data_IF_623181051067
#
_entry.id   IF_623181051067
#
_cell.length_a   1.000
_cell.length_b   1.000
_cell.length_c   1.000
_cell.angle_alpha   90.00
_cell.angle_beta   90.00
_cell.angle_gamma   90.00
#
_symmetry.space_group_name_H-M   'P 1'
#
loop_
_entity.id
_entity.type
_entity.pdbx_description
1 polymer ?
#
# COMPACT_ATOMS: atom_id res chain seq x y z
N UNK A 1 10.12 -4.66 39.18
CA UNK A 1 11.73 -5.41 38.36
C UNK A 1 10.76 -6.80 36.90
N UNK A 2 10.03 -7.18 37.43
CA UNK A 2 9.57 -8.12 36.87
C UNK A 2 8.91 -7.41 34.98
N UNK A 3 8.04 -6.27 35.53
CA UNK A 3 7.36 -5.99 33.72
C UNK A 3 8.61 -5.02 32.68
N UNK A 4 10.04 -5.06 33.12
CA UNK A 4 11.06 -4.63 32.14
C UNK A 4 11.68 -5.97 31.41
N UNK A 5 11.65 -6.54 32.37
CA UNK A 5 12.10 -8.05 31.72
C UNK A 5 11.01 -8.58 31.25
N UNK A 6 10.00 -8.76 31.30
CA UNK A 6 8.71 -9.01 30.06
C UNK A 6 8.83 -8.12 29.01
N UNK A 7 9.23 -7.04 29.34
CA UNK A 7 8.77 -6.05 27.90
C UNK A 7 10.07 -6.01 27.11
N UNK A 8 11.57 -6.96 27.74
CA UNK A 8 12.95 -7.09 27.01
C UNK A 8 12.49 -8.11 26.17
N UNK A 9 11.98 -9.15 26.77
CA UNK A 9 11.87 -10.59 26.59
C UNK A 9 11.09 -10.65 24.95
N UNK A 10 10.11 -9.82 25.24
CA UNK A 10 9.06 -9.93 24.29
C UNK A 10 9.64 -8.85 22.93
N UNK A 11 10.77 -7.72 23.21
CA UNK A 11 11.09 -7.03 22.38
C UNK A 11 11.91 -8.07 21.21
N UNK A 12 12.93 -8.77 22.33
CA UNK A 12 13.66 -9.83 21.66
C UNK A 12 12.54 -11.10 21.07
N UNK A 13 12.02 -11.63 21.36
CA UNK A 13 10.89 -12.13 20.77
C UNK A 13 10.60 -12.01 19.68
N UNK A 14 10.08 -10.81 19.09
CA UNK A 14 9.86 -10.22 18.08
C UNK A 14 10.62 -10.19 17.05
N UNK A 15 12.00 -9.48 17.30
CA UNK A 15 13.28 -9.56 16.89
C UNK A 15 13.84 -10.48 16.23
N UNK A 16 14.00 -11.34 16.94
CA UNK A 16 14.27 -12.82 16.92
C UNK A 16 13.57 -13.66 15.53
N UNK A 17 12.12 -13.07 15.33
CA UNK A 17 11.53 -13.30 14.40
C UNK A 17 11.15 -12.48 12.77
N UNK A 18 11.69 -11.60 13.17
CA UNK A 18 11.89 -10.81 11.87
C UNK A 18 12.96 -11.33 11.28
N UNK A 19 13.89 -11.74 11.96
CA UNK A 19 15.55 -11.98 11.45
C UNK A 19 15.08 -13.65 10.77
N UNK A 20 14.24 -14.65 11.18
CA UNK A 20 13.87 -15.78 11.12
C UNK A 20 12.97 -15.55 10.16
N UNK A 21 12.04 -14.88 10.18
CA UNK A 21 11.00 -14.64 8.87
C UNK A 21 11.27 -14.05 7.57
N UNK A 22 12.42 -13.26 7.84
CA UNK A 22 12.91 -12.85 6.47
C UNK A 22 13.19 -13.77 5.46
N UNK A 23 14.01 -14.75 5.63
CA UNK A 23 14.05 -15.80 4.55
C UNK A 23 13.07 -16.82 3.94
N UNK A 24 12.28 -16.71 4.68
CA UNK A 24 10.69 -17.40 4.23
C UNK A 24 10.38 -16.93 3.71
N UNK A 25 9.73 -15.57 4.39
CA UNK A 25 9.18 -14.16 3.53
C UNK A 25 9.95 -14.28 1.91
N UNK A 26 10.84 -13.88 1.82
CA UNK A 26 12.19 -14.03 0.55
C UNK A 26 11.59 -14.52 -0.17
N UNK A 27 11.72 -16.45 0.39
CA UNK A 27 11.39 -17.30 -0.47
C UNK A 27 10.09 -17.50 -1.22
N UNK A 28 8.97 -17.42 -0.01
CA UNK A 28 8.08 -17.72 -0.39
C UNK A 28 7.21 -16.72 -1.56
N UNK A 29 7.24 -15.04 -1.38
CA UNK A 29 7.06 -14.41 -2.34
C UNK A 29 8.35 -13.86 -3.24
N UNK A 30 9.46 -14.79 -3.69
CA UNK A 30 9.80 -14.61 -4.98
C UNK A 30 9.53 -14.74 -6.20
N UNK A 31 8.38 -16.14 -6.58
CA UNK A 31 7.62 -16.38 -7.77
C UNK A 31 6.75 -14.97 -8.43
N UNK A 32 6.13 -14.61 -6.95
CA UNK A 32 5.32 -13.45 -7.69
C UNK A 32 6.38 -12.15 -8.03
N UNK A 33 7.21 -11.83 -6.95
CA UNK A 33 8.33 -10.52 -7.09
C UNK A 33 8.97 -10.84 -8.78
N UNK A 34 9.43 -12.15 -8.94
CA UNK A 34 10.26 -12.38 -10.18
C UNK A 34 9.01 -12.05 -11.38
N UNK A 35 7.77 -12.81 -11.21
CA UNK A 35 6.74 -12.54 -12.35
C UNK A 35 6.68 -11.22 -12.50
N UNK A 36 6.50 -10.60 -11.80
CA UNK A 36 6.56 -8.77 -11.87
C UNK A 36 7.36 -7.89 -12.67
N UNK A 37 8.60 -8.35 -12.21
CA UNK A 37 10.22 -7.91 -12.48
C UNK A 37 10.10 -8.02 -14.03
N UNK A 38 9.67 -9.33 -14.48
CA UNK A 38 9.88 -10.10 -15.84
C UNK A 38 9.23 -9.69 -16.71
N UNK A 39 7.38 -9.45 -16.04
CA UNK A 39 6.89 -8.44 -16.75
C UNK A 39 6.83 -7.12 -16.85
N UNK A 40 7.42 -6.47 -16.07
CA UNK A 40 7.70 -4.96 -16.41
C UNK A 40 8.90 -4.99 -17.19
N UNK A 41 9.77 -5.61 -17.56
CA UNK A 41 11.12 -5.79 -18.41
C UNK A 41 10.43 -6.45 -19.36
N UNK A 42 9.87 -7.21 -19.63
CA UNK A 42 9.69 -7.72 -21.23
C UNK A 42 8.26 -6.36 -22.43
N UNK A 43 7.45 -5.99 -20.81
CA UNK A 43 6.70 -4.67 -21.80
C UNK A 43 7.60 -3.24 -22.34
N UNK A 44 8.83 -3.48 -20.87
CA UNK A 44 9.76 -2.61 -21.47
C UNK A 44 10.74 -2.90 -22.43
N UNK A 45 10.65 -3.78 -22.61
CA UNK A 45 11.54 -4.47 -24.09
C UNK A 45 10.70 -4.09 -25.74
N UNK A 46 9.46 -4.74 -25.14
CA UNK A 46 8.43 -4.26 -26.28
C UNK A 46 7.94 -2.76 -26.70
N UNK A 47 8.30 -2.42 -25.55
CA UNK A 47 8.07 -0.46 -25.27
C UNK A 47 9.43 -0.55 -26.24
N UNK A 48 10.51 -0.61 -26.61
CA UNK A 48 11.61 -0.19 -27.42
C UNK A 48 11.52 -0.92 -28.76
N UNK A 49 10.91 -2.23 -28.70
CA UNK A 49 10.60 -3.01 -30.25
C UNK A 49 10.15 -1.98 -30.80
N UNK A 50 8.55 -1.23 -30.31
CA UNK A 50 7.78 -0.35 -31.17
C UNK A 50 8.20 0.99 -31.17
N UNK A 51 9.73 1.71 -30.90
CA UNK A 51 10.04 3.04 -31.30
C UNK A 51 10.30 3.23 -32.51
N UNK A 52 10.55 2.78 -33.73
CA UNK A 52 10.88 3.22 -34.80
C UNK A 52 9.42 2.88 -35.56
N UNK A 53 8.52 1.95 -35.55
CA UNK A 53 7.02 2.04 -36.08
C UNK A 53 6.33 3.06 -35.68
N UNK A 54 6.22 3.86 -34.08
CA UNK A 54 5.53 4.59 -33.09
C UNK A 54 5.93 5.88 -34.28
N UNK A 55 7.43 6.13 -33.93
CA UNK A 55 8.06 7.25 -34.11
C UNK A 55 8.06 7.95 -35.78
N UNK A 56 7.77 6.75 -36.91
CA UNK A 56 7.34 6.93 -38.34
C UNK A 56 5.76 7.57 -38.44
N UNK A 57 5.33 6.93 -37.53
CA UNK A 57 3.76 7.47 -37.99
C UNK A 57 3.38 8.54 -36.87
N UNK A 58 3.97 8.60 -35.93
CA UNK A 58 4.18 10.23 -35.26
C UNK A 58 4.75 11.40 -36.27
N UNK A 59 5.37 11.02 -36.98
CA UNK A 59 6.41 11.83 -37.89
C UNK A 59 5.16 12.15 -38.90
N UNK A 60 4.38 10.91 -39.45
CA UNK A 60 3.89 11.02 -40.51
C UNK A 60 2.24 11.87 -39.67
N UNK A 61 1.63 12.08 -39.00
CA UNK A 61 0.61 12.90 -38.51
C UNK A 61 1.28 13.85 -37.60
N UNK A 62 2.55 14.42 -37.68
CA UNK A 62 2.72 15.97 -36.93
C UNK A 62 2.75 15.85 -35.65
N UNK A 63 2.83 14.86 -34.92
CA UNK A 63 2.63 14.54 -33.38
C UNK A 63 4.01 14.20 -32.99
N UNK A 64 5.41 14.32 -33.33
CA UNK A 64 6.25 13.72 -32.82
C UNK A 64 6.77 14.82 -31.76
N UNK A 65 6.63 16.22 -30.76
CA UNK A 65 6.61 16.11 -29.42
C UNK A 65 5.81 15.77 -28.41
N UNK A 66 4.65 15.38 -28.95
CA UNK A 66 3.54 15.03 -28.10
C UNK A 66 4.08 13.32 -28.04
N UNK A 67 4.40 12.60 -28.85
CA UNK A 67 4.67 11.06 -28.89
C UNK A 67 6.27 10.92 -28.09
N UNK A 68 7.38 11.80 -28.51
CA UNK A 68 8.29 12.03 -27.63
C UNK A 68 8.32 12.25 -26.11
N UNK A 69 7.23 13.34 -25.56
CA UNK A 69 6.65 13.35 -24.00
C UNK A 69 6.17 11.91 -23.68
N UNK A 70 5.13 11.48 -24.09
CA UNK A 70 4.47 10.49 -23.53
C UNK A 70 5.75 8.95 -23.57
N UNK A 71 6.83 8.71 -24.88
CA UNK A 71 7.20 7.72 -24.88
C UNK A 71 8.45 7.57 -23.78
N UNK A 72 8.97 9.10 -23.64
CA UNK A 72 9.79 9.59 -21.98
C UNK A 72 9.13 9.00 -21.02
N UNK A 73 7.84 9.83 -20.92
CA UNK A 73 7.13 9.36 -19.20
C UNK A 73 6.97 8.06 -19.33
N UNK A 74 6.39 6.91 -20.08
CA UNK A 74 6.35 5.34 -20.12
C UNK A 74 8.04 5.07 -19.78
N UNK A 75 8.93 4.83 -20.17
CA UNK A 75 10.32 4.76 -20.39
C UNK A 75 10.28 5.12 -18.92
N UNK A 76 10.16 6.69 -18.66
CA UNK A 76 10.78 6.14 -16.82
C UNK A 76 9.85 5.67 -16.19
N UNK A 77 8.78 5.89 -15.96
CA UNK A 77 7.69 4.89 -15.17
C UNK A 77 8.42 3.34 -15.46
N UNK A 78 8.59 2.72 -16.38
CA UNK A 78 9.07 1.45 -16.49
C UNK A 78 10.85 1.48 -16.09
N UNK A 79 11.57 2.59 -16.22
CA UNK A 79 13.03 1.94 -15.12
C UNK A 79 12.54 2.36 -13.99
N UNK A 80 11.95 3.38 -13.26
CA UNK A 80 11.09 3.22 -11.37
C UNK A 80 10.83 2.11 -11.09
N UNK A 81 9.57 1.18 -11.84
CA UNK A 81 9.20 0.05 -11.69
C UNK A 81 10.29 -0.63 -11.50
N UNK A 82 11.12 -0.33 -12.24
CA UNK A 82 11.96 -1.94 -12.36
C UNK A 82 13.22 -2.35 -11.44
N UNK A 83 12.90 -0.94 -10.93
CA UNK A 83 14.41 -0.23 -9.80
C UNK A 83 13.98 -0.61 -8.33
N UNK A 84 12.30 -0.25 -8.36
CA UNK A 84 11.56 -0.65 -7.07
C UNK A 84 10.99 -2.22 -7.25
N UNK A 85 11.13 -3.14 -7.98
CA UNK A 85 10.80 -4.43 -8.31
C UNK A 85 11.94 -5.39 -8.01
N UNK A 86 12.93 -4.74 -8.47
CA UNK A 86 14.68 -4.95 -7.95
C UNK A 86 14.62 -4.99 -6.59
N UNK A 87 14.18 -3.96 -5.87
CA UNK A 87 14.39 -3.74 -4.63
C UNK A 87 13.54 -4.98 -3.94
N UNK A 88 12.28 -4.85 -4.14
CA UNK A 88 11.32 -5.61 -3.74
C UNK A 88 12.12 -7.44 -3.86
N UNK A 89 12.22 -7.87 -5.28
CA UNK A 89 13.28 -9.06 -5.71
C UNK A 89 13.86 -9.29 -4.84
N UNK A 90 14.91 -8.25 -4.02
CA UNK A 90 16.15 -8.74 -3.02
C UNK A 90 16.14 -8.27 -2.03
N UNK A 91 14.56 -9.01 -1.64
CA UNK A 91 14.17 -8.79 0.67
C UNK A 91 14.34 -7.19 0.71
N UNK A 92 14.55 -6.36 0.01
CA UNK A 92 14.68 -4.90 0.57
C UNK A 92 13.50 -4.07 1.53
N UNK A 93 11.98 -5.09 1.20
CA UNK A 93 11.12 -4.95 2.22
C UNK A 93 11.51 -5.55 3.50
N UNK A 94 11.98 -6.70 3.62
CA UNK A 94 12.20 -7.00 4.68
C UNK A 94 13.40 -6.92 5.47
N UNK A 95 13.98 -6.27 5.12
CA UNK A 95 15.32 -5.90 5.47
C UNK A 95 15.13 -4.25 6.10
N UNK A 96 14.36 -3.34 5.17
CA UNK A 96 13.59 -2.34 5.76
C UNK A 96 12.70 -2.72 7.08
N UNK A 97 12.16 -3.14 7.16
CA UNK A 97 11.16 -3.64 8.29
C UNK A 97 11.80 -3.87 9.41
N UNK A 98 12.58 -4.91 9.42
CA UNK A 98 13.60 -5.46 10.40
C UNK A 98 14.65 -4.20 11.14
N UNK A 99 14.93 -3.40 10.25
CA UNK A 99 15.84 -2.04 10.56
C UNK A 99 14.79 -0.91 11.06
N UNK A 100 14.05 -1.25 10.79
CA UNK A 100 13.00 -0.14 11.31
C UNK A 100 12.22 -0.33 12.78
N UNK A 101 11.91 -1.55 12.66
CA UNK A 101 11.80 -2.12 13.91
C UNK A 101 12.42 -1.98 15.39
N UNK A 102 14.18 -2.00 14.96
CA UNK A 102 14.46 -2.17 16.24
C UNK A 102 14.36 -0.73 16.65
N UNK A 103 13.60 0.25 16.95
CA UNK A 103 13.47 0.88 18.19
C UNK A 103 12.17 1.30 18.55
N UNK A 104 10.87 0.32 17.94
CA UNK A 104 9.90 0.45 17.72
C UNK A 104 9.54 -0.69 19.00
N UNK A 105 7.74 -0.54 19.75
CA UNK A 105 7.25 -1.43 20.61
C UNK A 105 6.23 -2.19 19.12
N UNK A 106 6.58 -3.34 18.74
CA UNK A 106 5.81 -3.59 17.35
C UNK A 106 5.35 -5.00 18.49
N UNK A 107 3.87 -5.33 18.00
CA UNK A 107 3.01 -6.33 18.49
C UNK A 107 2.16 -6.75 17.11
N UNK A 108 1.74 -7.97 17.28
CA UNK A 108 0.52 -8.47 15.65
C UNK A 108 -0.63 -8.03 15.84
N UNK A 109 -1.69 -8.05 15.18
CA UNK A 109 -3.25 -7.88 14.74
C UNK A 109 -4.01 -8.60 16.24
N UNK A 110 -4.39 -8.07 16.60
CA UNK A 110 -5.35 -8.70 17.82
C UNK A 110 -6.82 -9.81 17.14
N UNK A 111 -6.72 -10.37 17.46
CA UNK A 111 -8.33 -11.45 17.06
C UNK A 111 -9.21 -10.30 16.66
N UNK A 112 -9.62 -9.59 17.47
CA UNK A 112 -10.61 -8.90 17.32
C UNK A 112 -10.32 -7.67 15.97
N UNK A 113 -9.49 -7.10 16.32
CA UNK A 113 -8.61 -6.36 14.88
C UNK A 113 -9.00 -7.41 13.65
N UNK A 114 -8.45 -8.42 13.85
CA UNK A 114 -8.62 -9.29 11.82
C UNK A 114 -9.83 -10.11 11.99
N UNK A 115 -10.99 -9.66 12.90
CA UNK A 115 -11.89 -10.12 12.66
C UNK A 115 -13.39 -9.78 11.86
N UNK A 116 -12.71 -7.89 12.67
CA UNK A 116 -12.92 -6.31 12.11
C UNK A 116 -12.87 -6.02 10.84
N UNK A 117 -11.63 -6.55 10.50
CA UNK A 117 -10.92 -6.14 9.31
C UNK A 117 -11.08 -6.70 7.62
N UNK A 118 -11.59 -8.37 8.08
CA UNK A 118 -11.96 -9.37 6.89
C UNK A 118 -13.36 -9.24 6.98
N UNK A 119 -13.98 -8.05 7.40
CA UNK A 119 -15.64 -8.05 7.44
C UNK A 119 -15.50 -6.96 5.86
N UNK A 120 -14.57 -6.15 5.56
CA UNK A 120 -14.23 -5.27 4.30
C UNK A 120 -13.88 -5.75 3.67
N UNK A 121 -12.01 -5.88 4.29
CA UNK A 121 -11.03 -6.35 3.20
C UNK A 121 -11.43 -7.99 2.65
N UNK A 122 -12.36 -9.01 3.15
CA UNK A 122 -12.65 -10.55 2.99
C UNK A 122 -11.47 -11.00 4.19
N UNK A 123 -11.80 -12.46 4.77
CA UNK A 123 -10.99 -13.10 5.28
C UNK A 123 -9.67 -13.77 4.77
N UNK A 124 -9.24 -13.81 3.49
CA UNK A 124 -8.02 -14.17 2.58
C UNK A 124 -7.18 -12.85 1.62
N UNK A 125 -7.73 -11.61 2.46
CA UNK A 125 -7.02 -10.60 1.58
C UNK A 125 -5.81 -10.56 2.24
N UNK A 126 -5.84 -10.41 3.22
CA UNK A 126 -3.84 -10.19 3.46
C UNK A 126 -3.81 -11.47 4.83
N UNK A 127 -2.03 -11.39 4.81
CA UNK A 127 -1.42 -12.43 5.56
C UNK A 127 -1.50 -11.72 6.80
N UNK A 128 -2.35 -11.65 7.97
CA UNK A 128 -2.45 -11.16 8.75
C UNK A 128 -1.31 -11.51 10.17
N UNK A 129 -1.19 -12.63 9.79
CA UNK A 129 0.69 -13.03 10.38
C UNK A 129 1.18 -12.43 10.21
N UNK A 130 2.05 -12.01 9.42
CA UNK A 130 2.38 -11.19 9.20
C UNK A 130 2.95 -9.49 9.31
N UNK A 131 1.55 -9.10 9.60
CA UNK A 131 1.05 -7.87 10.03
C UNK A 131 1.88 -7.50 11.48
N UNK A 132 2.42 -6.11 11.63
CA UNK A 132 2.76 -5.75 12.91
C UNK A 132 2.54 -4.06 13.05
N UNK A 133 2.00 -4.09 13.79
CA UNK A 133 2.02 -2.33 14.65
C UNK A 133 2.98 -2.16 15.37
N UNK A 134 3.52 -1.30 14.97
CA UNK A 134 4.43 -0.49 15.56
C UNK A 134 4.48 0.82 15.82
N UNK A 135 4.36 0.98 17.78
CA UNK A 135 4.44 2.29 18.37
C UNK A 135 5.81 3.50 18.81
N UNK A 136 5.98 4.27 18.24
CA UNK A 136 6.90 5.17 18.47
C UNK A 136 8.18 4.71 17.48
N UNK A 137 9.52 4.68 17.97
CA UNK A 137 10.75 4.08 17.42
C UNK A 137 11.17 5.35 16.04
N UNK A 138 11.98 4.79 15.58
CA UNK A 138 12.56 5.69 14.71
C UNK A 138 11.79 6.76 13.41
N UNK A 139 10.21 6.02 13.69
CA UNK A 139 9.38 6.97 12.84
C UNK A 139 9.29 8.45 13.73
N UNK A 140 9.67 8.24 15.00
CA UNK A 140 9.02 9.55 15.76
C UNK A 140 9.19 10.85 15.53
N UNK A 141 10.20 10.88 14.49
CA UNK A 141 10.75 12.18 13.91
C UNK A 141 9.75 12.24 12.17
N UNK A 142 9.62 11.24 11.66
CA UNK A 142 8.39 11.21 10.79
C UNK A 142 7.33 11.58 10.98
N UNK A 143 6.69 10.89 12.33
CA UNK A 143 5.30 11.17 13.08
C UNK A 143 5.47 12.79 13.39
N UNK A 144 6.54 13.73 13.58
CA UNK A 144 6.80 15.20 13.83
C UNK A 144 6.50 15.95 13.14
N UNK A 145 6.93 14.99 11.61
CA UNK A 145 7.11 16.23 10.26
C UNK A 145 5.56 15.99 9.82
N UNK A 146 5.01 14.63 10.09
CA UNK A 146 3.96 14.50 9.12
C UNK A 146 2.60 15.38 9.74
N UNK A 147 3.06 15.19 10.86
CA UNK A 147 1.53 15.86 11.62
C UNK A 147 1.01 14.98 12.81
N UNK A 148 1.97 14.10 13.01
CA UNK A 148 1.46 12.37 13.70
C UNK A 148 0.42 11.83 13.07
N UNK A 149 0.10 12.00 11.93
CA UNK A 149 -0.73 10.71 10.92
C UNK A 149 0.34 9.48 11.15
N UNK A 150 -0.87 8.66 11.17
CA UNK A 150 -0.35 6.81 10.87
C UNK A 150 0.28 6.89 9.58
N UNK A 151 0.77 5.87 9.35
CA UNK A 151 1.24 5.26 7.78
C UNK A 151 1.36 4.21 7.96
N UNK A 152 1.54 3.37 6.99
CA UNK A 152 1.52 1.80 6.68
C UNK A 152 2.97 1.99 5.52
N UNK A 153 3.73 0.60 6.17
CA UNK A 153 5.16 0.37 5.24
C UNK A 153 5.65 -0.70 5.00
N UNK A 154 5.00 -1.48 4.17
CA UNK A 154 5.10 -2.79 3.32
C UNK A 154 4.04 -3.43 4.50
N UNK A 155 4.24 -4.17 5.77
CA UNK A 155 3.49 -5.51 6.23
C UNK A 155 3.67 -4.90 8.06
N UNK A 156 3.87 -3.33 8.19
CA UNK A 156 4.00 -2.72 9.25
C UNK A 156 2.95 -1.67 9.38
N UNK A 157 2.27 -1.56 9.94
CA UNK A 157 1.15 -0.34 10.75
C UNK A 157 2.15 0.58 12.00
N UNK A 158 2.81 1.79 11.34
CA UNK A 158 3.22 2.62 11.58
C UNK A 158 2.16 3.30 12.33
N UNK A 159 2.11 3.71 14.26
CA UNK A 159 0.91 4.13 14.43
C UNK A 159 2.05 4.97 15.41
N UNK A 160 1.66 6.86 15.70
CA UNK A 160 1.77 7.65 16.55
C UNK A 160 1.68 7.45 18.08
N UNK A 161 2.25 7.40 19.15
CA UNK A 161 1.84 6.96 20.65
C UNK A 161 0.63 7.87 21.32
N UNK A 162 0.44 8.69 20.57
CA UNK A 162 -0.79 9.97 21.29
C UNK A 162 -0.95 10.41 19.58
N UNK A 163 -2.12 11.26 19.92
CA UNK A 163 -3.23 11.79 19.51
C UNK A 163 -4.22 10.73 18.68
N UNK A 164 -4.77 11.25 17.02
CA UNK A 164 -5.98 11.16 16.83
C UNK A 164 -5.84 9.68 16.03
N UNK A 165 -4.80 9.41 15.59
CA UNK A 165 -4.04 8.14 14.83
C UNK A 165 -3.88 6.68 15.53
N UNK A 166 -4.02 6.84 16.60
CA UNK A 166 -3.66 5.57 17.71
C UNK A 166 -4.66 4.32 17.15
N UNK A 167 -3.66 3.31 18.04
CA UNK A 167 -4.86 1.88 17.34
C UNK A 167 -6.00 1.87 17.91
N UNK A 168 -6.59 2.22 18.61
CA UNK A 168 -7.72 2.49 18.91
C UNK A 168 -8.58 2.99 18.11
N UNK A 169 -7.83 3.98 17.27
CA UNK A 169 -9.11 4.44 15.97
C UNK A 169 -9.56 3.45 14.64
N UNK A 170 -10.13 2.29 15.04
CA UNK A 170 -9.88 1.23 13.92
C UNK A 170 -10.43 1.51 12.69
N UNK A 171 -11.14 2.77 12.19
CA UNK A 171 -10.83 3.22 11.00
C UNK A 171 -9.68 3.71 10.59
N UNK A 172 -8.91 4.44 11.16
CA UNK A 172 -7.46 4.89 10.53
C UNK A 172 -6.69 3.05 10.53
N UNK A 173 -6.93 2.58 11.46
CA UNK A 173 -6.23 1.42 11.11
C UNK A 173 -6.72 0.41 9.71
N UNK A 174 -8.11 -0.05 9.56
CA UNK A 174 -8.66 -0.08 8.25
C UNK A 174 -7.90 0.23 6.83
N UNK A 175 -7.82 2.17 7.42
CA UNK A 175 -6.99 2.75 6.17
C UNK A 175 -5.49 2.29 6.22
N UNK A 176 -4.95 2.11 6.94
CA UNK A 176 -3.19 1.70 6.57
C UNK A 176 -3.36 0.37 6.19
N UNK A 177 -4.48 -0.64 7.01
CA UNK A 177 -4.00 -1.80 6.31
C UNK A 177 -4.66 -1.94 5.40
N UNK A 178 -5.14 -1.27 4.09
CA UNK A 178 -5.44 -0.93 2.66
C UNK A 178 -4.40 -0.77 1.93
N UNK A 179 -3.58 0.16 2.62
CA UNK A 179 -1.69 0.25 2.05
C UNK A 179 -1.27 -0.98 2.35
N UNK A 180 -1.05 -2.13 3.33
CA UNK A 180 -0.98 -3.11 3.62
C UNK A 180 -1.53 -4.17 2.09
N UNK A 181 -2.51 -4.31 1.98
CA UNK A 181 -3.29 -4.98 0.82
C UNK A 181 -2.49 -4.57 -0.50
N UNK A 182 -2.40 -3.08 -0.80
CA UNK A 182 -1.90 -3.14 -1.53
C UNK A 182 -0.73 -3.33 -1.91
N UNK A 183 0.24 -3.41 -1.04
CA UNK A 183 1.52 -3.90 -1.01
C UNK A 183 1.60 -5.11 -1.21
N UNK A 184 0.87 -6.32 -0.86
CA UNK A 184 0.92 -7.31 -1.39
C UNK A 184 0.04 -7.55 -2.53
N UNK A 185 -0.24 -7.01 -3.35
CA UNK A 185 -0.79 -6.96 -4.73
C UNK A 185 -0.09 -6.30 -5.28
N UNK A 186 0.62 -5.16 -5.39
CA UNK A 186 1.66 -4.23 -6.51
C UNK A 186 2.94 -4.37 -5.90
N UNK A 187 3.34 -4.71 -4.80
CA UNK A 187 4.71 -4.61 -3.92
C UNK A 187 5.11 -3.30 -3.17
N UNK A 188 6.36 -2.71 -3.25
CA UNK A 188 6.71 -1.31 -2.68
C UNK A 188 6.12 -0.41 -4.00
N UNK A 189 5.69 -0.50 -4.99
CA UNK A 189 5.20 0.72 -5.82
C UNK A 189 4.19 1.51 -5.25
N UNK A 190 3.12 1.24 -4.52
CA UNK A 190 2.22 1.64 -4.03
C UNK A 190 2.53 2.41 -3.06
N UNK A 191 3.87 2.60 -2.51
CA UNK A 191 4.04 3.62 -1.21
C UNK A 191 4.60 4.61 -2.00
N UNK A 192 5.41 4.78 -3.61
CA UNK A 192 5.93 5.57 -4.69
C UNK A 192 4.94 6.34 -4.51
N UNK A 193 3.44 5.68 -4.87
CA UNK A 193 2.71 6.27 -5.88
C UNK A 193 1.87 6.62 -4.42
N UNK A 194 1.24 6.45 -3.33
CA UNK A 194 0.88 7.19 -2.10
C UNK A 194 1.66 8.48 -1.84
N UNK A 195 2.91 8.49 -1.72
CA UNK A 195 4.00 9.51 -1.36
C UNK A 195 3.79 10.32 -2.44
N UNK A 196 3.40 10.29 -4.11
CA UNK A 196 3.60 11.23 -5.05
C UNK A 196 2.39 11.60 -5.03
N UNK A 197 1.39 10.93 -4.38
CA UNK A 197 -0.18 12.04 -4.63
C UNK A 197 0.07 13.07 -3.41
N UNK A 198 0.39 12.28 -2.41
CA UNK A 198 1.01 13.46 -1.06
C UNK A 198 1.04 14.22 -1.37
N UNK A 199 2.35 14.62 -1.97
CA UNK A 199 3.14 15.73 -2.53
C UNK A 199 2.56 16.59 -3.40
N UNK A 200 1.67 15.86 -4.60
CA UNK A 200 1.22 16.60 -5.43
C UNK A 200 0.00 17.24 -5.41
N UNK A 201 -1.01 16.82 -4.48
CA UNK A 201 -2.49 16.98 -4.26
C UNK A 201 -2.66 17.70 -2.71
N UNK A 202 -1.76 17.64 -2.05
CA UNK A 202 -1.85 17.47 -0.24
C UNK A 202 -3.02 16.59 -0.06
N UNK A 203 -3.64 17.27 1.33
CA UNK A 203 -5.34 16.66 1.72
C UNK A 203 -6.24 16.37 0.42
N UNK A 204 -6.32 16.77 -0.95
CA UNK A 204 -7.25 16.56 -1.57
C UNK A 204 -6.96 15.18 -2.31
N UNK A 205 -5.79 14.42 -1.91
CA UNK A 205 -5.33 13.10 -2.19
C UNK A 205 -6.58 11.95 -1.82
N UNK A 206 -7.06 12.53 -1.12
CA UNK A 206 -8.07 11.39 -0.22
C UNK A 206 -9.64 11.22 -0.51
N UNK A 207 -9.50 12.78 -1.22
CA UNK A 207 -11.02 13.12 -1.95
C UNK A 207 -11.43 12.15 -3.44
N UNK A 208 -12.29 11.33 -2.96
CA UNK A 208 -13.14 10.60 -3.82
C UNK A 208 -14.13 11.14 -4.42
N UNK A 209 -14.90 12.12 -3.57
CA UNK A 209 -16.43 12.77 -4.03
C UNK A 209 -17.40 12.24 -2.73
N UNK A 210 -17.27 11.07 -1.88
CA UNK A 210 -17.56 10.45 -1.26
C UNK A 210 -18.99 9.05 -1.67
N UNK A 211 -19.96 8.97 -1.32
CA UNK A 211 -21.00 8.27 -1.49
C UNK A 211 -21.43 9.06 -2.94
N UNK A 212 -21.71 9.92 -3.06
CA UNK A 212 -22.20 10.67 -4.66
C UNK A 212 -21.48 10.28 -5.26
N UNK A 213 -19.88 10.69 -5.47
CA UNK A 213 -18.61 10.30 -6.42
C UNK A 213 -18.77 8.91 -7.06
N UNK A 214 -19.39 8.21 -5.80
CA UNK A 214 -19.09 6.94 -6.05
C UNK A 214 -20.03 6.19 -6.66
N UNK A 215 -21.41 6.90 -6.59
CA UNK A 215 -22.81 6.42 -7.43
C UNK A 215 -22.38 6.82 -8.96
N UNK A 216 -21.44 8.10 -9.53
CA UNK A 216 -21.33 8.74 -10.48
C UNK A 216 -20.46 7.67 -11.38
N UNK A 217 -19.15 7.68 -10.28
CA UNK A 217 -18.60 6.49 -10.68
C UNK A 217 -18.82 5.33 -11.57
N UNK A 218 -19.63 4.42 -10.65
CA UNK A 218 -20.27 3.25 -10.98
C UNK A 218 -20.91 3.33 -12.51
N UNK A 219 -22.18 4.55 -12.70
CA UNK A 219 -22.99 4.83 -13.61
C UNK A 219 -21.74 5.51 -14.48
N UNK A 220 -20.64 5.78 -14.92
CA UNK A 220 -19.41 6.08 -15.62
C UNK A 220 -18.54 4.79 -16.13
N UNK A 221 -18.45 3.46 -15.15
CA UNK A 221 -17.60 2.17 -15.28
C UNK A 221 -16.53 2.47 -14.61
N UNK A 222 -16.17 2.90 -14.00
CA UNK A 222 -15.02 3.42 -13.26
C UNK A 222 -14.84 2.18 -12.34
N UNK A 223 -13.76 1.77 -11.95
CA UNK A 223 -13.86 0.68 -10.91
C UNK A 223 -12.89 1.11 -9.61
N UNK A 224 -12.38 0.24 -9.09
CA UNK A 224 -11.54 0.57 -7.44
C UNK A 224 -10.81 0.96 -7.96
N UNK A 225 -10.02 0.37 -8.72
CA UNK A 225 -8.51 0.70 -9.34
C UNK A 225 -8.14 1.66 -10.27
N UNK A 226 -9.28 2.22 -10.20
CA UNK A 226 -9.08 3.87 -11.46
C UNK A 226 -9.00 5.07 -10.42
N UNK A 227 -8.95 4.68 -8.52
CA UNK A 227 -8.75 5.83 -7.75
C UNK A 227 -7.40 5.63 -7.68
N UNK A 228 -6.87 6.75 -6.95
CA UNK A 228 -5.02 6.73 -6.51
C UNK A 228 -5.07 5.97 -5.17
N UNK A 229 -4.28 5.85 -4.42
CA UNK A 229 -3.82 4.66 -3.54
C UNK A 229 -4.74 5.56 -2.46
N UNK A 230 -4.57 6.37 -2.15
CA UNK A 230 -5.47 7.06 -0.97
C UNK A 230 -6.53 7.20 -0.96
N UNK A 231 -7.41 7.74 -2.03
CA UNK A 231 -8.37 7.04 -2.40
C UNK A 231 -8.93 6.43 -1.95
N UNK A 232 -8.96 5.02 -2.44
CA UNK A 232 -8.99 3.65 -2.20
C UNK A 232 -9.03 3.22 -0.39
N UNK A 233 -7.78 3.40 -0.06
CA UNK A 233 -7.91 3.38 1.37
C UNK A 233 -8.46 3.95 2.13
N UNK A 234 -9.12 5.74 1.82
CA UNK A 234 -10.08 6.19 2.28
C UNK A 234 -11.80 5.66 1.76
N UNK A 235 -11.97 5.01 0.76
CA UNK A 235 -13.20 4.12 0.72
C UNK A 235 -12.94 3.71 1.35
N UNK A 236 -12.56 2.19 2.00
CA UNK A 236 -12.33 1.42 2.53
C UNK A 236 -12.31 1.67 3.82
N UNK A 237 -11.77 2.74 4.48
CA UNK A 237 -11.82 3.41 5.82
C UNK A 237 -13.12 4.13 6.46
N UNK A 238 -14.02 4.89 5.09
CA UNK A 238 -15.41 5.30 5.45
C UNK A 238 -16.39 4.22 5.28
N UNK A 239 -16.55 2.93 4.28
CA UNK A 239 -16.88 1.81 4.39
C UNK A 239 -16.97 1.39 5.62
N UNK A 240 -16.21 0.36 6.12
CA UNK A 240 -15.93 0.23 7.61
C UNK A 240 -17.10 1.28 8.50
N UNK A 241 -16.37 3.02 8.60
CA UNK A 241 -17.04 3.46 9.20
C UNK A 241 -18.57 3.83 9.31
N UNK A 242 -19.13 3.39 8.17
CA UNK A 242 -20.34 3.77 8.06
C UNK A 242 -21.02 2.19 8.53
N UNK A 243 -20.61 0.72 8.13
CA UNK A 243 -21.06 0.19 8.66
C UNK A 243 -20.99 -0.36 10.17
N UNK A 244 -19.98 -0.05 11.20
CA UNK A 244 -19.90 0.32 12.44
C UNK A 244 -21.02 1.34 12.87
N UNK A 245 -21.48 2.56 12.28
CA UNK A 245 -22.39 3.42 12.38
C UNK A 245 -23.81 2.49 11.96
N UNK A 246 -24.32 1.53 11.35
CA UNK A 246 -25.42 0.79 10.76
C UNK A 246 -26.13 2.04 9.95
N UNK A 247 -25.43 2.39 8.96
CA UNK A 247 -25.57 3.86 7.99
C UNK A 247 -25.52 2.81 6.58
N UNK A 248 -26.16 3.52 5.37
CA UNK A 248 -26.15 3.07 4.08
C UNK A 248 -24.92 3.14 3.80
N UNK A 249 -24.30 1.82 3.13
CA UNK A 249 -23.43 1.73 2.52
C UNK A 249 -23.40 1.47 1.18
N UNK A 250 -24.73 1.49 0.62
CA UNK A 250 -24.89 0.57 -0.96
C UNK A 250 -24.39 1.58 -2.46
N UNK A 251 -23.69 2.31 -1.78
CA UNK A 251 -22.90 3.27 -2.80
C UNK A 251 -21.18 2.58 -3.15
N UNK A 252 -20.84 2.03 -1.60
CA UNK A 252 -19.59 1.48 -1.56
C UNK A 252 -19.51 0.10 -2.21
N UNK A 253 -20.67 -0.80 -1.67
CA UNK A 253 -20.46 -2.30 -2.07
C UNK A 253 -20.02 -2.49 -3.26
N UNK A 254 -20.15 -1.98 -4.58
CA UNK A 254 -19.66 -2.23 -5.78
C UNK A 254 -18.29 -2.27 -5.58
N UNK A 255 -17.92 -1.68 -5.17
CA UNK A 255 -15.59 -1.42 -5.43
C UNK A 255 -15.79 -2.43 -4.01
N UNK A 256 -16.10 -2.35 -2.96
CA UNK A 256 -15.33 -3.17 -1.60
C UNK A 256 -15.86 -4.74 -2.20
N UNK A 257 -16.52 -4.95 -3.04
CA UNK A 257 -16.66 -6.04 -3.35
C UNK A 257 -15.32 -6.41 -4.47
N UNK A 258 -15.40 -5.61 -5.39
CA UNK A 258 -13.34 -5.68 -6.14
C UNK A 258 -12.41 -5.67 -5.03
N UNK A 259 -12.27 -5.37 -4.11
CA UNK A 259 -10.96 -5.07 -2.93
C UNK A 259 -11.20 -6.34 -2.45
N UNK A 260 -12.47 -6.88 -2.04
CA UNK A 260 -12.63 -8.42 -1.36
C UNK A 260 -12.31 -9.52 -2.84
N UNK A 261 -12.45 -9.06 -4.20
CA UNK A 261 -12.11 -10.45 -5.13
C UNK A 261 -10.37 -9.74 -5.20
N UNK A 262 -9.67 -8.97 -4.97
CA UNK A 262 -8.13 -8.64 -4.98
C UNK A 262 -8.03 -7.87 -6.07
N UNK A 263 -8.97 -7.35 -6.73
CA UNK A 263 -8.60 -6.12 -7.66
C UNK A 263 -8.38 -4.86 -7.24
N UNK A 264 -6.80 -4.46 -7.77
CA UNK A 264 -6.34 -3.08 -7.51
C UNK A 264 -6.17 -2.67 -8.56
#
# INVERSE_FOLDING_TARGET
MTGRVTAVAEWLAERLRDVSMWPINLVRDFPTRAARWLGTFWRGVGGLVSLLPEWTQARRERRTAVWRRQKLGRLADGLHQLVIQTFDLLGGPEIAQCLMHFGARTSPLSGAEITLIARVLGPDALRFGDIRVAEGGLYHLVFRFNGNLAFATWHTINLPRNGRCTRDNLPIVVHELTHVFQYERVGSRYLGEAIYMLIKTKRDCYNYGGAAGLREAQATGRCYRDYNREQQAQITQDYFTLCEKGSDVTAYEPFIAQVRAGEL
#
